data_IF_088231016424
#
_entry.id   IF_088231016424
#
_cell.length_a   1.000
_cell.length_b   1.000
_cell.length_c   1.000
_cell.angle_alpha   90.00
_cell.angle_beta   90.00
_cell.angle_gamma   90.00
#
_symmetry.space_group_name_H-M   'P 1'
#
loop_
_entity.id
_entity.type
_entity.pdbx_description
1 polymer ?
#
# COMPACT_ATOMS: atom_id res chain seq x y z
N UNK A 1 -12.58 25.37 10.52
CA UNK A 1 -12.80 23.99 10.01
C UNK A 1 -12.64 23.01 10.96
N UNK A 2 -13.56 21.97 11.87
CA UNK A 2 -13.43 20.58 12.09
C UNK A 2 -12.87 19.69 11.25
N UNK A 3 -11.69 19.01 11.60
CA UNK A 3 -10.90 18.04 11.04
C UNK A 3 -11.90 16.78 11.37
N UNK A 4 -12.10 16.22 9.67
CA UNK A 4 -12.77 14.75 9.65
C UNK A 4 -12.27 14.01 9.46
N UNK A 5 -12.17 13.38 10.16
CA UNK A 5 -11.42 11.67 9.86
C UNK A 5 -12.33 10.29 9.08
N UNK A 6 -13.01 10.98 8.55
CA UNK A 6 -14.17 9.43 7.77
C UNK A 6 -12.83 8.91 6.87
N UNK A 7 -12.17 9.89 5.99
CA UNK A 7 -11.13 8.91 5.23
C UNK A 7 -10.05 7.97 5.85
N UNK A 8 -9.90 7.63 7.18
CA UNK A 8 -9.43 6.63 7.50
C UNK A 8 -9.98 5.70 8.52
N UNK A 9 -10.24 4.55 8.18
CA UNK A 9 -11.44 3.56 8.41
C UNK A 9 -10.54 2.51 9.24
N UNK A 10 -10.53 2.54 10.82
CA UNK A 10 -9.59 1.69 10.95
C UNK A 10 -10.72 0.20 11.43
N UNK A 11 -10.20 -0.78 11.36
CA UNK A 11 -11.17 -2.07 11.51
C UNK A 11 -11.18 -2.58 12.94
N UNK A 12 -12.12 -3.51 12.88
CA UNK A 12 -12.75 -4.29 14.42
C UNK A 12 -11.06 -5.26 14.71
N UNK A 13 -10.60 -5.53 13.59
CA UNK A 13 -9.52 -7.17 13.95
C UNK A 13 -8.32 -6.64 13.41
N UNK A 14 -7.27 -7.58 13.73
CA UNK A 14 -5.39 -6.83 14.03
C UNK A 14 -5.18 -8.55 13.52
N UNK A 15 -3.63 -8.03 13.14
CA UNK A 15 -2.83 -9.43 13.11
C UNK A 15 -2.39 -9.64 13.66
N UNK A 16 -1.26 -10.48 14.38
CA UNK A 16 -0.18 -10.59 15.01
C UNK A 16 1.35 -10.11 14.45
N UNK A 17 1.27 -8.77 14.95
CA UNK A 17 2.48 -7.75 14.43
C UNK A 17 3.83 -8.52 14.75
N UNK A 18 4.39 -9.57 16.00
CA UNK A 18 5.29 -10.14 15.73
C UNK A 18 5.72 -11.15 14.57
N UNK A 19 4.54 -12.10 14.02
CA UNK A 19 4.57 -12.63 12.81
C UNK A 19 4.63 -12.06 11.29
N UNK A 20 3.73 -10.75 11.63
CA UNK A 20 4.23 -10.06 10.36
C UNK A 20 5.64 -9.69 10.39
N UNK A 21 6.72 -9.33 11.31
CA UNK A 21 7.78 -8.65 11.33
C UNK A 21 8.46 -9.82 10.84
N UNK A 22 8.43 -11.38 11.45
CA UNK A 22 8.90 -12.67 10.90
C UNK A 22 8.48 -12.44 9.31
N UNK A 23 7.27 -12.60 9.03
CA UNK A 23 7.28 -13.08 7.93
C UNK A 23 7.79 -11.92 6.99
N UNK A 24 7.80 -11.01 7.08
CA UNK A 24 8.80 -9.63 6.04
C UNK A 24 10.05 -10.08 6.19
N UNK A 25 11.25 -10.29 7.46
CA UNK A 25 12.38 -10.92 7.63
C UNK A 25 12.76 -12.36 6.61
N UNK A 26 11.63 -13.11 6.22
CA UNK A 26 11.64 -14.47 5.42
C UNK A 26 11.67 -13.80 4.22
N UNK A 27 10.83 -12.92 3.84
CA UNK A 27 10.56 -12.28 1.62
C UNK A 27 11.67 -11.24 1.58
N UNK A 28 12.08 -10.70 2.60
CA UNK A 28 13.49 -10.06 2.49
C UNK A 28 14.96 -10.59 1.98
N UNK A 29 14.82 -12.14 2.92
CA UNK A 29 15.91 -13.10 2.08
C UNK A 29 15.79 -13.47 0.75
N UNK A 30 14.46 -13.33 0.57
CA UNK A 30 13.92 -14.50 -0.81
C UNK A 30 14.35 -13.05 -2.15
N UNK A 31 13.51 -11.84 -1.62
CA UNK A 31 13.46 -11.03 -2.70
C UNK A 31 13.80 -9.79 -2.15
N UNK A 32 14.26 -8.44 -3.14
CA UNK A 32 14.84 -7.70 -2.80
C UNK A 32 13.42 -6.84 -3.05
N UNK A 33 13.32 -5.15 -3.06
CA UNK A 33 12.26 -4.39 -2.80
C UNK A 33 12.88 -4.25 -4.58
N UNK A 34 11.78 -4.13 -5.38
CA UNK A 34 12.08 -3.86 -6.67
C UNK A 34 11.58 -2.14 -6.96
N UNK A 35 12.35 -1.48 -7.28
CA UNK A 35 12.51 0.19 -7.24
C UNK A 35 11.75 0.62 -9.36
N UNK A 36 11.22 0.93 -9.55
CA UNK A 36 11.36 1.43 -10.46
C UNK A 36 11.95 2.48 -11.21
N UNK A 37 12.69 2.74 -11.95
CA UNK A 37 13.91 3.72 -11.97
C UNK A 37 13.74 5.30 -12.05
N UNK A 38 12.36 5.93 -12.20
CA UNK A 38 12.05 7.38 -11.71
C UNK A 38 11.73 7.66 -10.39
N UNK A 39 11.49 6.42 -9.59
CA UNK A 39 11.15 6.95 -8.27
C UNK A 39 12.32 6.57 -7.26
N UNK A 40 12.55 7.63 -6.30
CA UNK A 40 13.48 7.26 -5.88
C UNK A 40 12.61 7.00 -4.09
N UNK A 41 13.81 6.40 -3.15
CA UNK A 41 13.32 6.19 -1.75
C UNK A 41 11.93 5.24 -1.46
N UNK A 42 11.51 4.35 -2.80
CA UNK A 42 10.23 3.48 -2.93
C UNK A 42 10.49 2.25 -3.28
N UNK A 43 10.10 1.78 -2.97
CA UNK A 43 10.30 -0.05 -3.13
C UNK A 43 8.78 -0.76 -3.41
N UNK A 44 8.52 -1.61 -3.82
CA UNK A 44 7.74 -2.63 -3.90
C UNK A 44 8.18 -4.00 -3.48
N UNK A 45 7.67 -4.94 -3.27
CA UNK A 45 7.46 -6.49 -3.12
C UNK A 45 6.06 -6.96 -3.73
N UNK A 46 5.50 -7.35 -4.55
CA UNK A 46 3.74 -8.11 -5.02
C UNK A 46 4.00 -8.86 -3.86
N UNK A 47 3.25 -9.65 -3.12
CA UNK A 47 2.72 -10.75 -2.73
C UNK A 47 1.33 -11.67 -3.87
N UNK A 48 1.17 -10.67 -4.59
CA UNK A 48 -0.60 -10.91 -5.44
C UNK A 48 0.32 -11.15 -6.67
N UNK A 49 -0.29 -12.04 -7.93
CA UNK A 49 0.15 -11.88 -9.21
C UNK A 49 -1.73 -12.43 -10.19
N UNK A 50 -1.04 -11.70 -11.33
CA UNK A 50 -2.11 -12.78 -12.38
C UNK A 50 -2.08 -14.14 -12.18
N UNK A 51 -3.10 -14.90 -12.05
CA UNK A 51 -2.82 -16.36 -12.24
C UNK A 51 -2.21 -17.07 -13.53
N UNK A 52 -0.95 -17.49 -13.80
CA UNK A 52 -0.58 -18.11 -14.94
C UNK A 52 0.25 -16.43 -15.55
N UNK A 53 0.82 -15.29 -14.54
CA UNK A 53 1.18 -14.28 -15.78
C UNK A 53 2.29 -13.72 -14.46
N UNK A 54 3.31 -14.26 -14.41
CA UNK A 54 4.36 -13.43 -13.22
C UNK A 54 4.73 -12.11 -13.65
N UNK A 55 4.98 -11.89 -15.11
CA UNK A 55 4.93 -10.64 -15.84
C UNK A 55 4.38 -9.84 -15.27
N UNK A 56 2.84 -10.13 -14.78
CA UNK A 56 2.09 -9.03 -14.44
C UNK A 56 2.62 -8.42 -13.24
N UNK A 57 3.27 -8.57 -12.54
CA UNK A 57 3.88 -8.09 -11.21
C UNK A 57 5.67 -7.08 -11.81
N UNK A 58 5.65 -7.11 -12.97
CA UNK A 58 6.97 -6.25 -13.39
C UNK A 58 6.79 -5.06 -14.04
N UNK A 59 7.89 -4.16 -13.64
CA UNK A 59 7.91 -2.49 -14.19
C UNK A 59 6.86 -1.87 -13.72
N UNK A 60 5.89 -0.99 -14.45
CA UNK A 60 4.73 -0.26 -14.23
C UNK A 60 3.94 -0.68 -13.73
N UNK A 61 3.62 -1.91 -14.52
CA UNK A 61 2.38 -2.71 -14.27
C UNK A 61 2.35 -3.30 -12.22
N UNK A 62 3.45 -2.93 -11.56
CA UNK A 62 3.63 -3.00 -9.96
C UNK A 62 2.75 -1.62 -9.46
N UNK A 63 3.10 -0.43 -10.25
CA UNK A 63 2.25 1.05 -9.71
C UNK A 63 1.20 1.26 -9.94
N UNK A 64 0.52 0.99 -11.69
CA UNK A 64 -1.15 1.17 -11.74
C UNK A 64 -0.99 2.95 -12.12
N UNK A 65 -2.07 2.86 -12.80
CA UNK A 65 -2.58 4.04 -12.81
C UNK A 65 -2.81 5.03 -11.59
N UNK A 66 -2.67 6.23 -11.66
CA UNK A 66 -2.43 7.40 -10.51
C UNK A 66 -2.85 8.73 -11.52
N UNK A 67 -3.42 9.82 -10.56
CA UNK A 67 -3.16 11.12 -11.18
C UNK A 67 -2.59 11.83 -10.27
N UNK A 68 -2.19 13.21 -10.44
CA UNK A 68 -1.34 14.40 -10.46
C UNK A 68 -1.42 15.63 -10.80
N UNK A 69 -1.24 16.59 -9.81
CA UNK A 69 -1.59 18.12 -9.87
C UNK A 69 0.07 18.09 -9.92
N UNK A 70 0.62 18.32 -11.44
CA UNK A 70 2.22 18.81 -11.16
C UNK A 70 2.77 19.82 -10.98
N UNK A 71 2.08 21.16 -11.36
CA UNK A 71 2.56 22.52 -11.59
C UNK A 71 1.40 23.35 -11.06
N UNK A 72 1.91 24.69 -10.64
CA UNK A 72 0.76 25.70 -10.66
C UNK A 72 -0.62 25.70 -11.15
N UNK A 73 -0.25 25.10 -12.41
CA UNK A 73 -2.15 25.14 -12.83
C UNK A 73 -3.19 24.25 -12.00
N UNK A 74 -2.71 23.57 -11.02
CA UNK A 74 -3.73 22.51 -10.80
C UNK A 74 -4.35 21.72 -11.54
N UNK A 75 -3.93 21.54 -12.24
CA UNK A 75 -4.74 20.58 -13.73
C UNK A 75 -4.16 19.05 -13.61
N UNK A 76 -4.68 18.47 -13.16
CA UNK A 76 -5.08 16.62 -13.04
C UNK A 76 -4.46 16.28 -14.23
N UNK A 77 -3.47 15.34 -13.65
CA UNK A 77 -2.60 14.24 -15.44
C UNK A 77 -2.79 13.19 -15.09
N UNK A 78 -2.88 12.21 -15.73
CA UNK A 78 -2.90 10.65 -15.47
C UNK A 78 -1.40 10.25 -15.00
N UNK A 79 -1.05 9.39 -14.87
CA UNK A 79 0.53 9.12 -14.84
C UNK A 79 0.44 7.37 -14.92
N UNK A 80 1.26 6.60 -15.58
CA UNK A 80 1.43 4.88 -15.63
C UNK A 80 0.18 4.34 -16.47
N UNK A 81 0.28 2.78 -15.95
CA UNK A 81 -0.59 2.34 -17.36
C UNK A 81 -1.51 1.63 -16.09
N UNK A 82 -2.62 1.25 -16.71
CA UNK A 82 -3.86 1.07 -16.34
C UNK A 82 -3.47 -0.66 -16.18
N UNK A 83 -4.61 -0.97 -15.02
CA UNK A 83 -4.24 -2.42 -14.33
C UNK A 83 -5.69 -2.98 -14.02
N UNK A 84 -5.67 -4.10 -14.63
CA UNK A 84 -7.23 -4.97 -14.35
C UNK A 84 -6.81 -5.78 -12.68
N UNK A 85 -7.07 -4.18 -11.46
CA UNK A 85 -6.92 -4.85 -10.39
C UNK A 85 -7.71 -6.21 -9.93
N UNK A 86 -8.94 -6.57 -10.03
CA UNK A 86 -10.20 -7.92 -10.05
C UNK A 86 -8.74 -9.18 -10.43
N UNK A 87 -8.05 -9.02 -11.60
CA UNK A 87 -7.47 -10.21 -12.06
C UNK A 87 -5.87 -10.44 -11.13
N UNK A 88 -5.60 -9.98 -10.34
CA UNK A 88 -4.79 -10.35 -9.30
C UNK A 88 -5.58 -11.08 -8.06
N UNK A 89 -5.16 -12.01 -8.36
CA UNK A 89 -5.49 -13.29 -7.10
C UNK A 89 -5.37 -14.55 -7.01
N UNK A 90 -3.52 -14.48 -7.31
CA UNK A 90 -2.76 -15.80 -7.21
C UNK A 90 -1.95 -15.40 -6.27
N UNK A 91 -1.74 -15.36 -4.82
CA UNK A 91 -0.58 -15.56 -4.10
C UNK A 91 0.58 -16.28 -4.47
N UNK A 92 2.02 -15.48 -4.36
CA UNK A 92 2.92 -15.54 -4.92
C UNK A 92 3.68 -17.02 -4.13
N UNK A 93 3.87 -18.26 -4.77
CA UNK A 93 4.38 -19.26 -3.91
C UNK A 93 5.58 -19.19 -3.62
N UNK A 94 6.36 -18.03 -3.97
CA UNK A 94 7.71 -17.82 -3.07
C UNK A 94 7.34 -17.72 -1.32
N UNK A 95 6.21 -17.34 -1.07
CA UNK A 95 5.77 -16.45 0.34
C UNK A 95 5.01 -17.22 1.03
N UNK A 96 4.42 -18.26 -0.05
CA UNK A 96 3.22 -18.96 0.61
C UNK A 96 3.33 -19.83 2.05
N UNK A 97 4.59 -20.07 2.50
CA UNK A 97 5.26 -20.67 4.07
C UNK A 97 5.17 -19.84 5.47
N UNK A 98 5.51 -18.26 4.57
CA UNK A 98 5.29 -16.94 5.43
C UNK A 98 3.65 -16.82 5.59
N UNK A 99 3.61 -16.09 7.83
CA UNK A 99 2.68 -15.16 7.64
C UNK A 99 1.29 -14.34 7.01
N UNK A 100 1.98 -14.12 5.47
CA UNK A 100 1.49 -12.95 4.59
C UNK A 100 0.60 -13.89 3.99
N UNK A 101 0.48 -15.22 3.98
CA UNK A 101 -0.16 -16.58 3.40
C UNK A 101 -1.85 -15.86 3.99
N UNK A 102 -1.70 -16.05 5.36
CA UNK A 102 -2.63 -16.35 6.11
C UNK A 102 -3.00 -15.02 6.20
N UNK A 103 -2.78 -13.87 6.38
CA UNK A 103 -3.06 -12.36 6.21
C UNK A 103 -4.07 -12.15 5.30
N UNK A 104 -3.27 -12.61 3.69
CA UNK A 104 -3.92 -12.45 2.53
C UNK A 104 -5.31 -13.79 2.50
N UNK A 105 -4.81 -14.38 3.21
CA UNK A 105 -6.59 -15.17 3.00
C UNK A 105 -7.86 -14.77 3.88
N UNK A 106 -7.24 -14.13 5.03
CA UNK A 106 -8.06 -13.92 6.13
C UNK A 106 -8.74 -12.10 5.57
N UNK A 107 -7.68 -11.73 4.52
CA UNK A 107 -8.66 -10.17 4.07
C UNK A 107 -9.13 -10.74 2.46
N UNK A 108 -9.05 -11.14 1.96
CA UNK A 108 -9.85 -11.85 0.96
C UNK A 108 -11.05 -12.83 1.19
N UNK A 109 -11.01 -13.42 2.63
CA UNK A 109 -12.33 -13.71 3.07
C UNK A 109 -13.46 -12.14 3.15
N UNK A 110 -12.61 -10.94 3.60
CA UNK A 110 -13.58 -9.90 3.67
C UNK A 110 -14.31 -9.24 3.29
N UNK A 111 -12.92 -9.33 2.29
CA UNK A 111 -12.98 -8.15 1.11
C UNK A 111 -12.67 -8.27 -0.22
N UNK A 112 -13.26 -7.86 -1.44
CA UNK A 112 -12.60 -7.97 -2.87
C UNK A 112 -11.19 -7.28 -3.41
N UNK A 113 -10.17 -7.76 -3.04
CA UNK A 113 -8.55 -7.65 -3.10
C UNK A 113 -8.54 -7.09 -4.48
N UNK A 114 -7.95 -6.33 -4.84
CA UNK A 114 -7.05 -6.32 -6.39
C UNK A 114 -5.24 -6.23 -5.61
N UNK A 115 -4.28 -6.14 -6.22
CA UNK A 115 -3.06 -6.48 -5.99
C UNK A 115 -2.86 -5.98 -4.24
N UNK A 116 -1.82 -7.04 -3.80
CA UNK A 116 -1.62 -6.74 -2.43
C UNK A 116 0.05 -7.27 -2.49
N UNK A 117 1.26 -6.04 -1.89
CA UNK A 117 2.12 -5.44 -2.08
C UNK A 117 2.75 -5.11 -0.82
N UNK A 118 3.94 -5.58 0.02
CA UNK A 118 4.93 -4.92 0.51
C UNK A 118 5.32 -3.60 0.00
N UNK A 119 5.23 -2.55 0.85
CA UNK A 119 5.82 -0.94 0.04
C UNK A 119 6.98 -1.08 1.37
N UNK A 120 7.62 -0.32 0.89
CA UNK A 120 9.00 0.66 1.41
C UNK A 120 8.77 1.82 0.92
N UNK A 121 9.35 2.48 2.33
CA UNK A 121 9.34 4.14 1.85
C UNK A 121 10.72 4.46 3.06
N UNK A 122 11.71 5.13 2.03
CA UNK A 122 12.55 5.24 2.85
C UNK A 122 12.70 6.58 3.68
N UNK A 123 13.89 6.62 4.82
CA UNK A 123 14.02 7.83 5.84
C UNK A 123 13.52 9.24 4.80
N UNK A 124 12.97 10.33 5.50
CA UNK A 124 13.18 11.66 5.24
C UNK A 124 12.94 11.72 3.67
N UNK A 125 12.02 11.29 3.32
CA UNK A 125 11.06 11.07 1.99
C UNK A 125 9.56 11.30 1.75
N UNK A 126 9.70 11.83 0.64
CA UNK A 126 7.97 12.03 0.15
C UNK A 126 7.34 10.90 -1.14
N UNK A 127 5.96 10.83 -0.95
CA UNK A 127 5.52 10.88 -2.14
C UNK A 127 4.97 11.81 -3.28
N UNK A 128 4.54 11.52 -4.37
CA UNK A 128 3.66 12.67 -5.12
C UNK A 128 2.09 12.54 -4.26
N UNK A 129 1.77 14.14 -4.43
CA UNK A 129 0.65 14.50 -4.60
C UNK A 129 -0.51 14.21 -5.32
N UNK A 130 -0.90 13.23 -5.18
CA UNK A 130 -2.24 12.03 -6.02
C UNK A 130 -3.16 11.70 -5.43
N UNK A 131 -3.77 11.19 -6.33
CA UNK A 131 -4.94 10.41 -6.03
C UNK A 131 -5.14 9.02 -6.92
N UNK A 132 -5.34 7.35 -6.73
CA UNK A 132 -5.44 6.45 -7.17
C UNK A 132 -7.37 6.43 -7.51
N UNK A 133 -7.07 4.94 -8.14
CA UNK A 133 -8.31 4.79 -8.10
C UNK A 133 -9.38 4.23 -7.46
N UNK A 134 -8.18 3.58 -6.52
CA UNK A 134 -9.61 2.97 -5.23
C UNK A 134 -8.95 3.00 -3.74
N UNK A 135 -9.62 2.62 -3.09
CA UNK A 135 -9.34 2.43 -1.60
C UNK A 135 -8.14 1.49 -0.99
N UNK A 136 -7.52 2.14 -0.10
CA UNK A 136 -6.24 1.02 0.34
C UNK A 136 -6.34 0.63 1.25
N UNK A 137 -5.98 -1.01 1.72
CA UNK A 137 -5.77 -1.39 2.87
C UNK A 137 -4.16 -1.13 3.06
N UNK A 138 -4.12 -0.48 4.73
CA UNK A 138 -2.57 -0.42 5.38
C UNK A 138 -2.53 -1.50 6.59
N UNK A 139 -1.48 -1.83 6.60
CA UNK A 139 -1.03 -2.52 7.67
C UNK A 139 0.30 -2.42 8.08
N UNK A 140 0.71 -1.51 8.86
CA UNK A 140 2.15 -1.11 9.56
C UNK A 140 3.06 -2.22 9.83
N UNK A 141 3.90 -2.30 9.33
CA UNK A 141 4.92 -3.29 9.63
C UNK A 141 6.25 -2.72 10.74
N UNK A 142 6.75 -1.89 9.84
CA UNK A 142 7.72 -1.19 10.88
C UNK A 142 7.45 0.32 10.28
N UNK A 143 6.95 1.22 11.53
CA UNK A 143 6.69 2.34 11.26
C UNK A 143 7.62 3.79 12.41
N UNK A 144 7.34 4.58 12.93
CA UNK A 144 8.09 5.67 13.00
C UNK A 144 7.36 6.91 13.32
N UNK A 145 6.91 7.77 14.55
CA UNK A 145 5.77 8.80 14.74
C UNK A 145 5.80 9.99 13.58
N UNK A 146 6.58 10.17 12.63
CA UNK A 146 7.19 10.77 11.37
C UNK A 146 6.59 10.12 10.11
N UNK A 147 5.85 9.15 10.29
CA UNK A 147 5.56 8.63 9.22
C UNK A 147 3.78 8.58 8.86
N UNK A 148 3.72 9.36 8.22
CA UNK A 148 2.20 10.35 8.06
C UNK A 148 1.68 9.86 6.60
N UNK A 149 0.27 9.42 6.94
CA UNK A 149 -0.98 9.44 5.63
C UNK A 149 -1.87 10.92 5.66
N UNK A 150 -1.54 12.06 4.73
CA UNK A 150 -2.42 12.90 4.46
C UNK A 150 -3.36 12.90 3.64
N UNK A 151 -4.71 12.56 3.60
CA UNK A 151 -5.65 12.79 2.97
C UNK A 151 -6.35 13.97 3.10
N UNK A 152 -6.61 14.77 1.68
CA UNK A 152 -6.94 15.86 1.56
C UNK A 152 -6.56 16.92 2.63
N UNK A 153 -7.26 17.22 3.77
CA UNK A 153 -6.60 18.72 4.51
C UNK A 153 -6.24 17.37 5.79
N UNK A 154 -6.47 16.34 6.29
CA UNK A 154 -6.04 15.16 7.31
C UNK A 154 -5.03 14.36 7.14
N UNK A 155 -4.38 14.70 8.65
CA UNK A 155 -2.84 14.00 8.44
C UNK A 155 -3.13 12.82 9.40
N UNK A 156 -2.32 11.82 9.39
CA UNK A 156 -2.62 10.75 10.44
C UNK A 156 -1.75 9.74 10.19
N UNK A 157 -1.35 9.27 11.74
CA UNK A 157 0.03 8.16 11.77
C UNK A 157 -1.01 6.87 12.13
N UNK A 158 -0.70 5.85 11.61
CA UNK A 158 -1.32 4.27 11.80
C UNK A 158 0.50 3.59 12.35
N UNK A 159 -0.17 3.14 13.41
CA UNK A 159 0.52 2.46 14.16
C UNK A 159 1.68 1.28 13.95
N UNK A 160 2.48 0.26 14.29
CA UNK A 160 1.99 -0.82 14.12
C UNK A 160 2.24 -1.72 14.95
N UNK A 161 0.76 -1.72 15.02
CA UNK A 161 0.40 -2.64 16.36
C UNK A 161 -0.92 -3.96 15.52
N UNK A 162 -0.59 -4.34 14.67
CA UNK A 162 -1.26 -4.83 13.45
C UNK A 162 -2.94 -4.45 13.37
N UNK A 163 -2.63 -3.47 13.73
CA UNK A 163 -4.14 -2.76 12.93
C UNK A 163 -4.35 -2.75 11.76
N UNK A 164 -5.73 -2.82 11.20
CA UNK A 164 -6.10 -2.88 9.43
C UNK A 164 -6.30 -1.48 9.39
N UNK A 165 -6.14 -0.81 8.63
CA UNK A 165 -6.55 0.10 7.73
C UNK A 165 -6.93 0.73 6.84
N UNK A 166 -8.25 1.26 6.50
CA UNK A 166 -8.69 1.36 5.04
C UNK A 166 -8.85 2.89 5.04
N UNK A 167 -7.84 3.28 3.65
CA UNK A 167 -8.07 4.82 3.52
C UNK A 167 -8.95 5.37 2.40
N UNK A 168 -9.20 6.43 2.17
CA UNK A 168 -9.78 6.85 1.00
C UNK A 168 -8.87 7.67 -0.32
N UNK A 169 -7.74 6.78 -0.30
CA UNK A 169 -6.88 6.98 -2.06
C UNK A 169 -7.63 7.46 -3.05
N UNK A 170 -9.21 7.53 -3.01
CA UNK A 170 -9.67 8.15 -4.36
C UNK A 170 -9.83 9.23 -4.46
N UNK A 171 -9.46 10.18 -2.70
CA UNK A 171 -9.00 11.38 -2.56
C UNK A 171 -7.32 11.63 -3.16
N UNK A 172 -7.17 13.11 -3.01
CA UNK A 172 -6.01 13.42 -3.15
C UNK A 172 -5.30 13.02 -1.98
N UNK A 173 -4.21 12.50 -1.86
CA UNK A 173 -3.49 11.99 -0.50
C UNK A 173 -1.57 11.80 -0.94
N UNK A 174 -1.12 12.12 0.03
CA UNK A 174 0.02 12.14 0.29
C UNK A 174 0.80 10.64 1.32
N UNK A 175 2.17 10.10 1.16
CA UNK A 175 2.58 9.48 2.07
C UNK A 175 4.10 10.08 2.36
N UNK A 176 4.80 10.49 3.85
CA UNK A 176 5.35 10.56 3.78
C UNK A 176 6.30 9.72 5.25
N UNK A 177 7.66 9.67 5.24
CA UNK A 177 8.18 9.50 6.28
C UNK A 177 9.22 10.57 6.82
N UNK A 178 8.76 11.07 7.62
CA UNK A 178 9.86 11.96 8.54
C UNK A 178 10.50 11.26 9.07
N UNK A 179 10.61 10.37 9.22
CA UNK A 179 11.77 9.42 10.54
C UNK A 179 13.09 9.30 9.62
N UNK A 180 13.91 8.37 10.23
CA UNK A 180 14.69 8.50 10.54
C UNK A 180 15.25 6.47 9.93
N UNK A 181 14.16 5.71 9.74
CA UNK A 181 14.03 4.03 9.78
C UNK A 181 13.05 4.18 8.32
N UNK A 182 13.37 2.85 7.89
CA UNK A 182 12.08 2.82 6.68
C UNK A 182 11.00 2.40 7.13
N UNK A 183 10.01 2.55 6.27
CA UNK A 183 8.38 2.02 6.64
C UNK A 183 8.65 1.63 5.84
N UNK A 184 7.68 0.08 6.60
CA UNK A 184 7.30 -0.84 6.14
C UNK A 184 6.39 -1.68 6.24
N UNK A 185 4.99 -1.76 5.34
CA UNK A 185 3.68 -2.26 5.39
C UNK A 185 3.07 -3.16 4.00
N UNK A 186 2.19 -3.50 4.86
CA UNK A 186 1.43 -4.25 3.88
C UNK A 186 0.42 -3.34 3.12
N UNK A 187 0.27 -3.24 1.49
CA UNK A 187 -1.12 -2.20 0.88
C UNK A 187 -1.99 -3.45 -0.21
N UNK A 188 -3.02 -3.12 0.01
CA UNK A 188 -3.67 -3.70 -0.93
C UNK A 188 -4.87 -3.26 -1.38
N UNK A 189 -5.53 -2.74 -2.71
CA UNK A 189 -6.30 -2.62 -3.08
C UNK A 189 -7.83 -3.24 -2.74
N UNK A 190 -8.62 -2.33 -2.58
CA UNK A 190 -9.88 -3.18 -2.44
C UNK A 190 -11.35 -1.91 -3.21
N UNK A 191 -11.73 -3.19 -3.99
CA UNK A 191 -12.37 -3.10 -5.10
C UNK A 191 -14.00 -3.17 -4.87
N UNK A 192 -14.36 -3.00 -3.44
CA UNK A 192 -15.82 -3.30 -3.30
C UNK A 192 -16.01 -2.11 -1.63
N UNK A 193 -14.89 -1.37 -1.56
CA UNK A 193 -15.12 -0.40 -0.40
C UNK A 193 -15.49 0.91 -0.57
N UNK A 194 -16.74 1.77 -0.07
CA UNK A 194 -17.16 2.79 -0.42
C UNK A 194 -16.59 3.57 0.74
N UNK A 195 -16.48 4.93 0.34
CA UNK A 195 -16.61 5.94 1.58
C UNK A 195 -17.53 6.51 1.19
N UNK A 196 -18.09 6.99 2.62
CA UNK A 196 -19.68 7.86 2.50
C UNK A 196 -19.15 8.97 2.40
#
# INVERSE_FOLDING_TARGET
MSLNFNDFFKTEFKFDIVKLKEAYNDVIKIKKFDTINDVTNFGAISLTQIPGDPDSIKGNKARGVFWTKPDSTGKEVSRDVTVEEEKYSEFIDDYKDTYFKEVYEILSSKYKLGRVRILLKEPRSTLSWHRDPEPRIHIPIITNPGCIMVIDNVAKHMPADGSVWITNNTKYHNFFNGGEENRIHIVACVLNHKFN
#
